data_IF_888381817710
#
_entry.id   IF_888381817710
#
_cell.length_a   1.000
_cell.length_b   1.000
_cell.length_c   1.000
_cell.angle_alpha   90.00
_cell.angle_beta   90.00
_cell.angle_gamma   90.00
#
_symmetry.space_group_name_H-M   'P 1'
#
loop_
_entity.id
_entity.type
_entity.pdbx_description
1 polymer ?
#
# COMPACT_ATOMS: atom_id res chain seq x y z
N UNK A 1 -1.21 17.73 -19.36
CA UNK A 1 -0.52 17.26 -18.36
C UNK A 1 0.56 17.92 -17.41
N UNK A 2 -0.40 18.50 -16.75
CA UNK A 2 0.16 19.79 -15.75
C UNK A 2 0.86 19.16 -14.44
N UNK A 3 0.96 17.74 -14.33
CA UNK A 3 1.49 17.28 -13.41
C UNK A 3 2.53 16.52 -13.34
N UNK A 4 2.75 16.28 -14.85
CA UNK A 4 4.15 15.36 -15.29
C UNK A 4 5.22 15.85 -14.28
N UNK A 5 5.98 16.93 -14.68
CA UNK A 5 7.09 17.06 -13.88
C UNK A 5 7.11 17.24 -12.64
N UNK A 6 6.20 17.51 -11.62
CA UNK A 6 6.41 17.29 -10.31
C UNK A 6 6.45 16.40 -9.64
N UNK A 7 5.61 15.30 -10.66
CA UNK A 7 5.40 13.53 -9.99
C UNK A 7 6.67 13.15 -10.42
N UNK A 8 7.13 13.79 -11.14
CA UNK A 8 8.93 12.71 -11.69
C UNK A 8 9.82 13.56 -10.76
N UNK A 9 9.81 14.60 -9.89
CA UNK A 9 10.59 14.98 -9.14
C UNK A 9 9.94 14.02 -7.79
N UNK A 10 9.04 14.19 -7.11
CA UNK A 10 8.64 12.95 -6.62
C UNK A 10 9.09 12.03 -6.26
N UNK A 11 8.67 10.97 -7.68
CA UNK A 11 9.26 10.04 -7.71
C UNK A 11 10.74 9.90 -7.47
N UNK A 12 11.74 10.24 -8.39
CA UNK A 12 12.75 10.26 -8.53
C UNK A 12 13.51 10.50 -6.73
N UNK A 13 12.84 11.33 -6.28
CA UNK A 13 13.20 11.60 -4.97
C UNK A 13 12.97 10.23 -3.87
N UNK A 14 11.81 9.54 -4.13
CA UNK A 14 11.35 8.71 -3.96
C UNK A 14 12.43 7.37 -4.17
N UNK A 15 12.96 7.32 -5.49
CA UNK A 15 14.05 6.11 -5.77
C UNK A 15 15.15 6.35 -5.72
N UNK A 16 15.48 7.49 -4.89
CA UNK A 16 17.08 7.96 -4.30
C UNK A 16 16.80 7.06 -3.61
N UNK A 17 16.31 7.29 -2.39
CA UNK A 17 16.15 6.21 -1.32
C UNK A 17 16.37 4.79 -1.13
N UNK A 18 16.26 4.22 -2.13
CA UNK A 18 16.76 2.89 -2.50
C UNK A 18 17.99 3.10 -4.07
N UNK A 19 19.20 3.13 -3.46
CA UNK A 19 20.20 2.82 -4.46
C UNK A 19 19.66 2.07 -5.29
N UNK A 20 20.11 1.95 -6.88
CA UNK A 20 20.26 1.25 -8.18
C UNK A 20 20.88 0.18 -7.45
N UNK A 21 20.59 -1.16 -7.84
CA UNK A 21 21.02 -2.59 -7.57
C UNK A 21 22.26 -2.50 -8.68
N UNK A 22 22.87 -2.05 -9.43
CA UNK A 22 23.86 -2.66 -10.56
C UNK A 22 24.77 -3.90 -9.81
N UNK A 23 24.82 -4.66 -10.22
CA UNK A 23 25.62 -6.31 -9.89
C UNK A 23 26.62 -5.94 -10.70
N UNK A 24 28.06 -5.87 -9.70
CA UNK A 24 29.32 -5.85 -10.22
C UNK A 24 29.85 -7.14 -9.96
N UNK A 25 29.18 -8.03 -10.06
CA UNK A 25 29.42 -9.83 -10.05
C UNK A 25 30.27 -10.19 -9.01
N UNK A 26 30.48 -9.02 -7.60
CA UNK A 26 31.19 -9.57 -6.82
C UNK A 26 30.36 -9.90 -5.90
N UNK A 27 30.58 -11.27 -5.36
CA UNK A 27 29.82 -12.06 -3.95
C UNK A 27 30.24 -11.76 -2.91
N UNK A 28 29.22 -11.17 -1.87
CA UNK A 28 29.43 -10.85 -0.37
C UNK A 28 28.25 -11.65 0.14
N UNK A 29 29.73 -12.56 1.28
CA UNK A 29 28.59 -13.17 2.26
C UNK A 29 27.44 -12.46 3.55
N UNK A 30 26.18 -12.74 3.44
CA UNK A 30 24.88 -11.70 3.62
C UNK A 30 25.24 -12.30 5.67
N UNK A 31 24.89 -11.41 6.22
CA UNK A 31 25.08 -11.72 7.68
C UNK A 31 23.49 -12.06 7.77
N UNK A 32 23.70 -13.23 9.20
CA UNK A 32 22.41 -13.38 9.72
C UNK A 32 21.54 -12.08 10.18
N UNK A 33 20.13 -12.60 9.58
CA UNK A 33 18.83 -11.52 9.48
C UNK A 33 18.75 -10.95 11.00
N UNK A 34 19.13 -11.09 12.26
CA UNK A 34 19.13 -10.83 13.31
C UNK A 34 20.06 -9.69 13.48
N UNK A 35 21.35 -9.64 12.87
CA UNK A 35 22.13 -8.33 12.89
C UNK A 35 21.90 -7.32 12.21
N UNK A 36 21.46 -7.49 11.26
CA UNK A 36 20.50 -6.66 10.39
C UNK A 36 19.09 -5.86 11.36
N UNK A 37 18.29 -6.49 12.07
CA UNK A 37 17.62 -6.39 12.89
C UNK A 37 18.26 -5.14 13.82
N UNK A 38 18.78 -6.00 14.44
CA UNK A 38 19.83 -5.07 15.44
C UNK A 38 20.62 -3.72 15.32
N UNK A 39 21.33 -3.55 13.93
CA UNK A 39 21.87 -2.77 13.18
C UNK A 39 20.71 -1.49 13.17
N UNK A 40 19.57 -1.96 12.50
CA UNK A 40 18.45 -0.78 11.69
C UNK A 40 17.61 -0.61 13.75
N UNK A 41 17.43 -1.42 14.69
CA UNK A 41 17.10 -0.74 15.48
C UNK A 41 17.91 -0.09 16.98
N UNK A 42 19.72 -0.16 15.97
CA UNK A 42 20.28 0.84 16.82
C UNK A 42 20.26 2.27 15.76
N UNK A 43 20.26 2.26 14.63
CA UNK A 43 19.93 3.29 13.81
C UNK A 43 18.47 4.15 14.05
N UNK A 44 17.51 3.25 14.08
CA UNK A 44 16.32 3.93 14.58
C UNK A 44 15.60 3.37 15.49
N UNK A 45 15.97 3.89 17.16
CA UNK A 45 15.26 3.09 18.63
C UNK A 45 13.88 3.33 18.31
N UNK A 46 13.34 4.07 17.54
CA UNK A 46 11.59 4.43 17.54
C UNK A 46 10.89 3.57 16.70
N UNK A 47 11.41 2.69 16.16
CA UNK A 47 10.77 2.20 14.80
C UNK A 47 10.47 0.53 15.32
N UNK A 48 9.36 0.78 14.90
CA UNK A 48 8.22 -0.79 15.32
C UNK A 48 8.73 -1.88 13.87
N UNK A 49 9.31 -2.93 13.68
CA UNK A 49 9.82 -3.47 12.41
C UNK A 49 8.25 -4.20 11.68
N UNK A 50 7.96 -3.17 10.60
CA UNK A 50 6.95 -4.51 9.81
C UNK A 50 7.35 -5.40 8.66
N UNK A 51 8.39 -5.16 8.48
CA UNK A 51 8.81 -6.25 6.79
C UNK A 51 9.97 -5.88 6.82
N UNK A 52 10.97 -6.52 5.95
CA UNK A 52 12.31 -6.60 5.85
C UNK A 52 12.60 -6.95 3.92
N UNK A 53 12.88 -6.07 3.45
CA UNK A 53 13.23 -6.33 1.59
C UNK A 53 14.62 -6.54 1.64
N UNK A 54 14.77 -7.62 0.52
CA UNK A 54 16.50 -7.73 0.27
C UNK A 54 16.50 -7.82 -0.96
N UNK A 55 17.39 -6.83 -1.81
CA UNK A 55 18.16 -6.58 -3.04
C UNK A 55 19.24 -7.30 -3.38
N UNK A 56 19.47 -7.70 -4.26
CA UNK A 56 20.33 -8.23 -4.61
C UNK A 56 21.24 -9.02 -4.20
N UNK A 57 20.59 -10.19 -3.29
CA UNK A 57 20.80 -11.02 -2.37
C UNK A 57 22.60 -11.21 -2.60
N UNK A 58 23.53 -11.72 -1.71
CA UNK A 58 24.85 -12.08 -1.81
C UNK A 58 25.70 -11.04 -3.18
N UNK A 59 25.17 -9.88 -3.73
CA UNK A 59 25.70 -9.30 -4.46
C UNK A 59 26.63 -8.11 -3.33
N UNK A 60 27.85 -7.74 -3.65
CA UNK A 60 28.25 -6.34 -2.82
C UNK A 60 27.50 -5.22 -3.14
N UNK A 61 26.77 -4.75 -4.29
CA UNK A 61 26.13 -3.53 -4.83
C UNK A 61 24.12 -4.12 -4.28
N UNK A 62 24.04 -4.98 -3.34
CA UNK A 62 22.33 -5.46 -2.60
C UNK A 62 22.64 -4.49 -1.85
N UNK A 63 21.14 -4.44 -1.17
CA UNK A 63 21.22 -3.97 -0.45
C UNK A 63 19.78 -4.52 0.97
N UNK A 64 19.58 -4.25 2.05
CA UNK A 64 18.41 -4.93 2.97
C UNK A 64 18.09 -3.76 3.79
N UNK A 65 16.71 -3.84 3.11
CA UNK A 65 15.29 -2.09 3.55
C UNK A 65 14.67 -2.82 4.74
N UNK A 66 15.45 -2.43 6.49
CA UNK A 66 14.20 -2.75 7.16
C UNK A 66 13.02 -1.54 7.05
N UNK A 67 12.00 -2.01 6.94
CA UNK A 67 10.98 -0.90 7.15
C UNK A 67 10.35 -1.59 8.34
N UNK A 68 9.24 -0.17 8.82
CA UNK A 68 8.75 -0.40 9.71
C UNK A 68 8.04 0.83 10.27
N UNK A 69 7.50 1.11 11.16
CA UNK A 69 6.26 2.54 11.94
C UNK A 69 6.78 3.50 12.81
N UNK A 70 7.02 4.24 12.88
CA UNK A 70 7.40 4.95 14.46
C UNK A 70 6.10 5.73 14.62
N UNK A 71 5.79 5.71 16.02
CA UNK A 71 4.13 5.90 16.39
C UNK A 71 4.23 7.42 16.89
N UNK A 72 3.37 8.45 16.39
CA UNK A 72 3.11 9.30 16.83
C UNK A 72 2.94 10.11 15.59
N UNK A 73 2.97 9.66 14.10
CA UNK A 73 3.36 10.34 13.65
C UNK A 73 1.51 9.60 12.35
N UNK A 74 0.97 10.73 11.42
CA UNK A 74 -0.14 10.31 10.60
C UNK A 74 0.84 8.96 9.18
N UNK A 75 1.90 10.33 9.01
CA UNK A 75 2.56 9.10 7.83
C UNK A 75 3.86 8.74 8.75
N UNK A 76 3.52 7.74 9.20
CA UNK A 76 4.27 6.80 10.13
C UNK A 76 5.68 5.86 9.45
N UNK A 77 5.69 5.74 8.40
CA UNK A 77 6.22 4.90 7.79
C UNK A 77 7.94 5.64 7.78
N UNK A 78 8.93 4.59 8.29
CA UNK A 78 10.33 4.47 8.05
C UNK A 78 10.97 3.62 7.47
N UNK A 79 12.08 3.91 7.08
CA UNK A 79 13.30 2.34 6.10
C UNK A 79 14.74 2.69 7.39
N UNK A 80 15.23 2.42 7.24
CA UNK A 80 16.95 2.05 7.28
C UNK A 80 17.47 0.87 6.32
N UNK A 81 17.90 1.71 5.57
CA UNK A 81 18.77 0.82 4.50
C UNK A 81 20.00 -0.16 4.44
N UNK A 82 20.34 -0.53 4.50
CA UNK A 82 21.35 -1.45 4.94
C UNK A 82 22.26 -1.73 3.52
N UNK A 83 23.66 -2.06 3.69
CA UNK A 83 24.36 -2.71 3.05
C UNK A 83 24.75 -4.36 3.07
N UNK A 84 25.18 -5.40 2.22
CA UNK A 84 25.64 -6.12 3.00
C UNK A 84 26.34 -6.66 3.67
N UNK A 85 26.96 -5.86 4.58
CA UNK A 85 28.27 -5.66 5.61
C UNK A 85 27.37 -4.93 6.92
N UNK A 86 26.22 -4.66 6.52
CA UNK A 86 25.80 -3.95 7.80
C UNK A 86 25.74 -2.53 7.92
N UNK A 87 26.65 -2.03 6.75
CA UNK A 87 27.06 -0.54 6.67
C UNK A 87 25.32 0.21 6.48
N UNK A 88 24.95 1.20 7.40
CA UNK A 88 23.71 2.28 7.51
C UNK A 88 24.18 2.93 5.84
N UNK A 89 23.26 2.81 4.96
CA UNK A 89 23.01 3.36 3.90
C UNK A 89 22.68 4.43 3.76
N UNK A 90 21.21 4.54 4.43
CA UNK A 90 20.49 5.80 4.21
C UNK A 90 19.60 5.34 5.27
N UNK A 91 18.85 6.62 6.20
CA UNK A 91 17.85 6.45 6.92
C UNK A 91 16.64 7.10 6.93
N UNK A 92 15.65 6.84 6.97
CA UNK A 92 14.19 7.44 6.49
C UNK A 92 13.16 7.10 7.67
N UNK A 93 13.02 8.71 8.48
CA UNK A 93 11.91 8.94 9.40
C UNK A 93 11.37 9.71 9.10
N UNK A 94 9.98 9.52 9.74
CA UNK A 94 8.99 10.39 9.65
C UNK A 94 9.31 12.04 10.18
N UNK A 95 9.36 13.34 9.70
CA UNK A 95 9.85 14.60 9.97
C UNK A 95 10.98 14.74 9.43
N UNK A 96 11.82 13.84 9.28
CA UNK A 96 13.50 13.94 8.96
C UNK A 96 13.42 14.55 7.41
N UNK A 97 11.97 14.10 6.52
CA UNK A 97 12.07 14.24 4.97
C UNK A 97 12.21 15.69 4.32
N UNK A 98 12.31 15.26 2.77
CA UNK A 98 11.79 16.63 1.84
C UNK A 98 10.19 16.88 2.24
N UNK A 99 10.27 18.14 2.24
CA UNK A 99 8.59 18.53 2.87
C UNK A 99 7.57 17.58 1.53
N UNK A 100 7.61 17.44 0.60
CA UNK A 100 7.28 16.46 -0.52
C UNK A 100 6.57 15.17 -0.35
N UNK A 101 7.97 14.77 0.54
CA UNK A 101 7.62 13.31 0.85
C UNK A 101 7.10 13.47 2.08
N UNK A 102 7.33 14.35 3.10
CA UNK A 102 6.27 14.48 4.41
C UNK A 102 5.10 15.07 3.94
N UNK A 103 4.48 15.27 2.97
CA UNK A 103 3.06 15.75 2.57
C UNK A 103 2.63 14.29 1.64
N UNK A 104 3.18 14.05 1.20
CA UNK A 104 2.93 12.33 0.79
C UNK A 104 2.59 11.26 1.41
N UNK A 105 3.48 10.62 2.15
CA UNK A 105 3.72 9.61 3.44
C UNK A 105 2.48 9.99 4.30
N UNK A 106 2.03 10.94 4.92
CA UNK A 106 0.39 11.67 5.60
C UNK A 106 -1.22 11.12 4.40
N UNK A 107 -0.78 11.57 3.43
CA UNK A 107 -1.88 11.20 2.46
C UNK A 107 -2.13 9.78 2.26
N UNK A 108 -1.32 8.88 2.15
CA UNK A 108 -0.98 7.17 2.24
C UNK A 108 -1.71 7.04 2.85
N UNK A 109 -0.96 7.35 4.26
CA UNK A 109 -1.93 6.48 5.41
C UNK A 109 -3.09 7.38 5.58
N UNK A 110 -3.61 8.33 5.15
CA UNK A 110 -5.25 8.63 5.02
C UNK A 110 -5.85 8.32 4.25
N UNK A 111 -5.22 8.03 3.17
CA UNK A 111 -5.94 7.06 2.09
C UNK A 111 -6.17 5.49 2.44
N UNK A 112 -5.30 4.83 3.33
CA UNK A 112 -5.33 3.61 3.37
C UNK A 112 -5.92 2.75 4.86
N UNK A 113 -6.13 4.81 5.81
CA UNK A 113 -6.44 4.10 7.11
C UNK A 113 -5.66 3.40 8.01
N UNK A 114 -4.06 3.50 8.07
CA UNK A 114 -3.69 2.35 8.72
C UNK A 114 -3.09 3.13 9.65
N UNK A 115 -3.24 4.51 9.96
CA UNK A 115 -2.85 5.53 10.99
C UNK A 115 -3.01 5.42 12.77
N UNK A 116 -4.53 5.18 12.72
CA UNK A 116 -5.99 5.10 13.61
C UNK A 116 -5.62 3.63 14.45
N UNK A 117 -5.21 3.23 14.12
CA UNK A 117 -5.64 1.37 14.52
C UNK A 117 -6.97 0.90 14.09
N UNK A 118 -8.14 -0.45 14.65
CA UNK A 118 -8.56 -0.84 14.52
C UNK A 118 -10.12 0.12 14.55
N UNK A 119 -9.89 0.89 15.41
CA UNK A 119 -10.76 2.47 15.32
C UNK A 119 -11.76 2.83 13.91
N UNK A 120 -10.28 3.16 13.56
CA UNK A 120 -10.24 4.37 12.20
C UNK A 120 -10.45 3.70 11.02
N UNK A 121 -10.32 2.29 10.88
CA UNK A 121 -10.85 0.95 10.10
C UNK A 121 -12.48 1.17 10.28
N UNK A 122 -12.90 0.66 11.06
CA UNK A 122 -14.17 0.30 11.70
C UNK A 122 -15.31 2.27 10.74
N UNK A 123 -14.12 3.44 11.29
CA UNK A 123 -14.93 4.08 10.65
C UNK A 123 -14.93 4.12 8.91
N UNK A 124 -13.53 3.92 8.63
CA UNK A 124 -13.35 3.77 6.87
C UNK A 124 -14.56 3.10 6.46
N UNK A 125 -14.58 1.80 7.21
CA UNK A 125 -15.71 0.80 6.73
C UNK A 125 -17.38 1.34 6.60
N UNK A 126 -17.46 2.10 7.68
CA UNK A 126 -18.61 2.23 7.38
C UNK A 126 -18.89 3.73 7.04
N UNK A 127 -17.68 4.42 6.76
CA UNK A 127 -18.16 5.91 5.32
C UNK A 127 -18.07 5.15 4.51
N UNK A 128 -17.15 3.92 3.67
CA UNK A 128 -17.19 3.21 2.87
C UNK A 128 -18.64 2.38 2.22
N UNK A 129 -19.27 1.98 3.24
CA UNK A 129 -20.84 1.12 3.20
C UNK A 129 -21.67 2.40 3.24
N UNK A 130 -21.69 3.75 3.57
CA UNK A 130 -22.70 4.78 3.69
C UNK A 130 -22.38 5.34 2.16
N UNK A 131 -21.17 5.53 1.70
CA UNK A 131 -20.96 5.93 0.45
C UNK A 131 -21.52 5.20 -1.29
N UNK A 132 -21.68 3.98 -0.67
CA UNK A 132 -22.21 2.64 -1.94
C UNK A 132 -23.46 2.88 -1.41
N UNK A 133 -24.05 2.90 -0.23
CA UNK A 133 -25.42 3.32 -0.13
C UNK A 133 -26.15 4.67 -0.68
N UNK A 134 -25.29 5.03 -0.76
CA UNK A 134 -25.59 7.15 -1.19
C UNK A 134 -25.59 6.34 -2.89
N UNK A 135 -24.13 5.73 -3.33
CA UNK A 135 -23.87 5.88 -5.04
C UNK A 135 -25.47 4.81 -5.37
N UNK A 136 -25.73 3.71 -4.67
CA UNK A 136 -26.82 3.11 -5.33
C UNK A 136 -28.46 3.73 -5.17
N UNK A 137 -29.09 4.00 -3.57
CA UNK A 137 -29.80 5.11 -3.42
C UNK A 137 -29.81 6.35 -4.31
N UNK A 138 -28.75 6.59 -5.07
CA UNK A 138 -29.08 8.15 -5.76
C UNK A 138 -29.21 7.29 -7.45
N UNK A 139 -28.17 6.20 -7.45
CA UNK A 139 -28.76 5.90 -9.20
C UNK A 139 -30.07 5.07 -9.31
N UNK A 140 -30.73 4.31 -8.52
CA UNK A 140 -32.06 4.01 -8.21
C UNK A 140 -33.01 5.21 -8.07
N UNK A 141 -32.73 6.66 -7.69
CA UNK A 141 -33.96 7.06 -7.60
C UNK A 141 -33.98 8.20 -9.05
N UNK A 142 -32.20 8.65 -9.37
CA UNK A 142 -32.12 9.04 -10.80
C UNK A 142 -32.82 8.43 -11.87
N UNK A 143 -32.56 6.86 -12.11
CA UNK A 143 -33.45 5.79 -13.30
C UNK A 143 -35.06 6.00 -12.82
N UNK A 144 -35.91 5.89 -11.59
CA UNK A 144 -36.90 6.55 -11.46
C UNK A 144 -37.72 7.59 -11.76
N UNK A 145 -36.83 8.71 -11.56
CA UNK A 145 -37.45 10.20 -11.66
C UNK A 145 -37.50 10.14 -13.42
N UNK A 146 -36.23 9.36 -14.40
CA UNK A 146 -36.04 9.41 -15.66
C UNK A 146 -37.04 8.59 -16.17
N UNK A 147 -37.56 7.69 -15.77
CA UNK A 147 -38.48 6.53 -16.21
C UNK A 147 -39.86 7.30 -16.01
N UNK A 148 -40.41 7.76 -15.24
CA UNK A 148 -41.31 8.63 -15.08
C UNK A 148 -41.66 10.03 -16.16
N UNK A 149 -40.36 10.39 -16.57
CA UNK A 149 -40.44 11.45 -17.47
C UNK A 149 -40.50 11.10 -18.62
N UNK A 150 -39.63 10.13 -19.05
CA UNK A 150 -38.94 9.58 -20.59
C UNK A 150 -39.45 8.74 -20.87
N UNK A 151 -40.34 7.62 -20.25
CA UNK A 151 -40.32 6.05 -20.25
C UNK A 151 -39.52 5.43 -20.04
N UNK A 152 -39.33 3.82 -19.98
CA UNK A 152 -38.68 2.38 -19.36
C UNK A 152 -37.79 2.97 -20.52
N UNK A 153 -35.81 3.32 -20.19
CA UNK A 153 -34.93 3.57 -21.40
C UNK A 153 -33.73 2.61 -20.88
N UNK A 154 -33.81 2.13 -22.43
CA UNK A 154 -31.93 1.10 -22.12
C UNK A 154 -31.10 1.28 -21.36
N UNK A 155 -31.30 3.02 -21.24
CA UNK A 155 -30.01 3.25 -20.59
C UNK A 155 -29.92 3.00 -19.13
N UNK A 156 -31.31 3.17 -18.79
CA UNK A 156 -31.61 2.94 -17.00
C UNK A 156 -31.40 2.00 -16.79
N UNK A 157 -32.13 0.96 -17.74
CA UNK A 157 -31.98 -0.38 -17.09
C UNK A 157 -30.28 -1.13 -17.16
N UNK A 158 -29.58 -0.31 -18.18
CA UNK A 158 -28.16 -0.95 -18.39
C UNK A 158 -26.97 -0.21 -16.90
N UNK A 159 -27.81 1.33 -16.87
CA UNK A 159 -26.87 1.84 -15.80
C UNK A 159 -27.14 1.32 -14.12
N UNK A 160 -28.61 0.48 -13.70
CA UNK A 160 -28.89 -0.12 -13.24
C UNK A 160 -28.38 -1.61 -13.17
N UNK A 161 -28.41 -2.36 -13.47
CA UNK A 161 -27.67 -3.58 -13.69
C UNK A 161 -26.33 -3.54 -14.18
N UNK A 162 -25.79 -2.66 -14.09
CA UNK A 162 -23.95 -2.35 -14.03
C UNK A 162 -24.27 -2.10 -12.73
N UNK A 163 -24.82 -1.17 -11.58
CA UNK A 163 -24.72 -0.53 -10.14
C UNK A 163 -24.54 -1.85 -9.43
N UNK A 164 -25.99 -3.05 -9.70
CA UNK A 164 -26.06 -3.75 -8.54
C UNK A 164 -25.03 -5.07 -9.32
N UNK A 165 -24.36 -5.27 -10.45
CA UNK A 165 -23.54 -6.28 -11.11
C UNK A 165 -22.62 -5.75 -10.19
N UNK A 166 -21.73 -4.70 -10.23
CA UNK A 166 -20.87 -3.89 -9.65
C UNK A 166 -21.02 -4.57 -7.90
N UNK A 167 -21.80 -3.71 -7.28
CA UNK A 167 -21.89 -4.08 -5.52
C UNK A 167 -21.80 -5.59 -5.76
N UNK A 168 -22.54 -6.82 -6.61
CA UNK A 168 -22.61 -7.56 -6.08
C UNK A 168 -21.11 -8.44 -6.78
N UNK A 169 -20.53 -7.84 -7.73
CA UNK A 169 -19.39 -8.24 -8.21
C UNK A 169 -17.79 -8.56 -6.55
N UNK A 170 -17.97 -7.06 -5.93
CA UNK A 170 -17.35 -7.00 -4.49
C UNK A 170 -17.31 -8.14 -3.98
N UNK A 171 -18.69 -7.98 -3.61
CA UNK A 171 -19.48 -8.69 -3.15
C UNK A 171 -18.83 -10.57 -2.60
N UNK A 172 -18.65 -11.19 -3.83
CA UNK A 172 -18.94 -12.42 -4.36
C UNK A 172 -17.24 -12.58 -4.55
N UNK A 173 -16.24 -11.37 -4.84
CA UNK A 173 -15.25 -11.58 -5.16
C UNK A 173 -14.36 -11.10 -3.81
N UNK A 174 -14.92 -10.87 -2.51
CA UNK A 174 -14.95 -10.47 -1.27
C UNK A 174 -14.78 -12.03 -0.57
N UNK A 175 -16.34 -12.83 -0.65
CA UNK A 175 -15.94 -14.00 -0.47
C UNK A 175 -15.50 -15.48 -1.05
N UNK A 176 -15.07 -15.15 -2.13
CA UNK A 176 -14.03 -15.86 -2.79
C UNK A 176 -12.93 -15.72 -2.16
N UNK A 177 -11.93 -14.41 -1.81
CA UNK A 177 -11.18 -14.21 -1.51
C UNK A 177 -10.75 -14.84 0.31
N UNK A 178 -11.73 -14.26 0.45
CA UNK A 178 -12.36 -15.10 1.73
C UNK A 178 -12.26 -16.62 2.38
N UNK A 179 -12.49 -17.22 1.14
CA UNK A 179 -12.66 -18.72 1.21
C UNK A 179 -11.40 -19.36 0.35
N UNK A 180 -10.91 -18.75 -0.32
CA UNK A 180 -9.38 -19.26 -0.92
C UNK A 180 -8.80 -19.15 0.61
N UNK A 181 -8.39 -18.02 1.05
CA UNK A 181 -7.63 -17.76 1.89
C UNK A 181 -7.77 -18.26 3.63
N UNK A 182 -9.29 -18.85 3.88
CA UNK A 182 -9.68 -19.99 4.92
C UNK A 182 -9.86 -20.76 5.10
N UNK A 183 -10.09 -21.28 3.80
CA UNK A 183 -10.90 -22.51 3.37
C UNK A 183 -10.79 -23.70 2.26
N UNK A 184 -9.86 -22.95 1.55
CA UNK A 184 -9.30 -24.14 1.05
C UNK A 184 -7.91 -24.43 0.99
N UNK A 185 -7.66 -26.03 1.35
CA UNK A 185 -6.11 -26.43 1.57
C UNK A 185 -6.04 -25.84 -0.09
N UNK A 186 -4.40 -24.64 0.39
CA UNK A 186 -3.82 -24.99 -1.16
C UNK A 186 -2.39 -26.72 -1.22
N UNK A 187 -3.27 -26.99 -2.51
CA UNK A 187 -2.89 -28.05 -2.44
C UNK A 187 -1.58 -27.49 -3.25
N UNK A 188 -0.52 -27.92 -2.58
CA UNK A 188 0.73 -27.65 -2.97
C UNK A 188 0.76 -27.69 -4.66
N UNK A 189 1.26 -26.66 -5.68
CA UNK A 189 1.27 -26.73 -6.98
C UNK A 189 3.16 -27.69 -6.52
N UNK A 190 3.14 -28.40 -6.35
CA UNK A 190 4.27 -29.86 -6.68
C UNK A 190 4.62 -29.40 -8.38
N UNK A 191 5.39 -29.29 -8.77
CA UNK A 191 6.25 -29.70 -10.00
C UNK A 191 5.81 -28.71 -11.27
N UNK A 192 6.24 -27.68 -11.97
CA UNK A 192 7.28 -27.42 -13.02
C UNK A 192 8.26 -26.24 -12.66
#
# INVERSE_FOLDING_TARGET
LVFGPQLRGVIEEETAVWPPVQSQGESVAMVPMADYLSAAADALPEMSVDWVEIRGYGDAAGWVDVAGSVPGYVGHHAHVVLDPAMGVLNVIAPGQRSLNFDSFSPVYSLHFGDYGGMLVKWLYFAMGLLGALLFVSGNVLWCERRSDRQGPSRGSAFLLLLTLGLCFGVVVGWACRFLVTNGLPCTPCAAW
#
